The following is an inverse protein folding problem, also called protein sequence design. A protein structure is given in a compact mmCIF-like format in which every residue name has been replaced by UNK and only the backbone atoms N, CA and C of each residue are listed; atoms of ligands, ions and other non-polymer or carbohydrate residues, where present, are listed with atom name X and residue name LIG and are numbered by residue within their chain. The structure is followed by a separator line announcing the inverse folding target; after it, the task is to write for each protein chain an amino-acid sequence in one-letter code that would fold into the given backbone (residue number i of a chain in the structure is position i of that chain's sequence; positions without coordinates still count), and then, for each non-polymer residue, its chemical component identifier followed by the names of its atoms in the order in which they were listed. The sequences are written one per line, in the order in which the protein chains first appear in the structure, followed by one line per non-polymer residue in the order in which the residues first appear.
data_IF_971773948021
#
_entry.id   IF_971773948021
#
_cell.length_a   1.000
_cell.length_b   1.000
_cell.length_c   1.000
_cell.angle_alpha   90.00
_cell.angle_beta   90.00
_cell.angle_gamma   90.00
#
_symmetry.space_group_name_H-M   'P 1'
#
loop_
_entity.id
_entity.type
_entity.pdbx_description
1 polymer ?
#
# COMPACT_ATOMS: atom_id res chain seq x y z
N UNK A 1 9.31 -1.29 12.17
CA UNK A 1 9.30 -1.04 10.19
C UNK A 1 7.40 -0.92 9.73
N UNK A 2 7.74 0.93 9.14
CA UNK A 2 6.27 0.92 8.46
C UNK A 2 6.72 0.33 6.73
N UNK A 3 5.38 0.00 6.42
CA UNK A 3 5.34 -0.12 5.14
C UNK A 3 4.27 1.06 4.24
N UNK A 4 5.09 1.61 3.71
CA UNK A 4 4.22 2.73 2.14
C UNK A 4 3.72 1.55 1.40
N UNK A 5 2.28 1.46 1.17
CA UNK A 5 1.77 1.15 -0.13
C UNK A 5 2.26 2.51 -0.94
N UNK A 6 2.55 2.53 -2.18
CA UNK A 6 2.71 3.44 -2.77
C UNK A 6 1.50 3.15 -4.13
N UNK A 7 0.53 3.93 -4.06
CA UNK A 7 -0.40 4.09 -5.12
C UNK A 7 -0.55 5.10 -6.22
N UNK A 8 0.31 5.40 -7.11
CA UNK A 8 1.05 6.25 -8.16
C UNK A 8 0.86 5.71 -9.49
N UNK A 9 0.09 6.09 -10.60
CA UNK A 9 0.04 5.50 -11.81
C UNK A 9 0.64 5.69 -12.87
N UNK A 10 1.81 7.02 -12.24
CA UNK A 10 2.92 7.74 -12.72
C UNK A 10 4.16 8.20 -11.87
N UNK A 11 4.24 7.79 -11.05
CA UNK A 11 5.16 7.95 -10.10
C UNK A 11 6.70 9.21 -10.66
N UNK A 12 6.97 8.70 -12.36
CA UNK A 12 8.11 9.54 -12.62
C UNK A 12 8.15 10.23 -13.09
N UNK A 13 6.88 10.84 -13.26
CA UNK A 13 6.23 12.06 -13.65
C UNK A 13 5.77 13.22 -12.09
N UNK A 14 5.59 12.40 -11.24
CA UNK A 14 5.28 12.73 -9.86
C UNK A 14 6.21 13.86 -9.14
N UNK A 15 5.72 14.91 -8.94
CA UNK A 15 6.62 15.72 -7.80
C UNK A 15 6.14 15.75 -6.38
N UNK A 16 5.47 15.49 -5.53
CA UNK A 16 5.42 15.13 -4.48
C UNK A 16 5.70 14.05 -3.79
N UNK A 17 4.70 13.11 -4.41
CA UNK A 17 4.80 11.66 -3.93
C UNK A 17 6.28 11.03 -4.52
N UNK A 18 6.89 11.34 -5.47
CA UNK A 18 8.66 10.98 -5.84
C UNK A 18 9.14 11.78 -4.75
N UNK A 19 8.94 13.17 -4.61
CA UNK A 19 10.00 13.56 -3.15
C UNK A 19 9.77 12.79 -1.87
N UNK A 20 8.96 12.66 -1.77
CA UNK A 20 8.49 12.33 -0.09
C UNK A 20 9.27 10.57 -0.30
N UNK A 21 8.85 9.50 -0.87
CA UNK A 21 9.38 8.53 -1.50
C UNK A 21 10.96 8.53 -1.29
N UNK A 22 11.47 9.23 -1.99
CA UNK A 22 13.00 9.68 -2.30
C UNK A 22 13.83 9.84 -0.70
N UNK A 23 12.86 10.59 -0.02
CA UNK A 23 12.72 11.16 1.63
C UNK A 23 13.21 9.73 2.26
N UNK A 24 11.73 9.65 1.94
CA UNK A 24 12.15 8.66 3.44
C UNK A 24 12.45 7.14 3.38
N UNK A 25 12.94 6.98 1.96
CA UNK A 25 14.37 5.89 1.51
C UNK A 25 15.42 6.14 1.88
N UNK A 26 15.47 7.67 2.17
CA UNK A 26 16.98 8.32 1.89
C UNK A 26 17.56 7.96 3.68
N UNK A 27 16.08 8.41 4.43
CA UNK A 27 16.24 9.07 5.88
C UNK A 27 15.84 7.87 6.63
N UNK A 28 15.28 7.06 6.44
CA UNK A 28 14.73 6.04 7.19
C UNK A 28 15.38 4.68 6.43
N UNK A 29 15.91 3.81 7.48
CA UNK A 29 16.29 2.28 7.19
C UNK A 29 15.48 1.47 7.80
N UNK A 30 14.72 1.70 8.16
CA UNK A 30 13.34 0.80 8.18
C UNK A 30 12.31 0.59 7.90
N UNK A 31 11.95 0.85 6.43
CA UNK A 31 11.00 1.04 5.50
C UNK A 31 10.43 0.27 4.46
N UNK A 32 9.69 -0.42 4.20
CA UNK A 32 9.34 -0.78 3.22
C UNK A 32 8.56 -0.17 2.56
N UNK A 33 8.70 -0.04 1.08
CA UNK A 33 7.98 0.81 0.14
C UNK A 33 7.81 -0.10 -1.04
N UNK A 34 6.20 -0.28 -1.37
CA UNK A 34 5.74 -1.06 -2.06
C UNK A 34 4.88 -0.11 -3.08
N UNK A 35 5.82 -0.10 -4.17
CA UNK A 35 4.55 0.61 -5.68
C UNK A 35 3.83 -0.56 -5.76
N UNK A 36 2.40 -0.80 -5.76
CA UNK A 36 1.88 -1.06 -6.21
C UNK A 36 1.14 -1.14 -7.57
N UNK A 37 1.48 -0.40 -8.36
CA UNK A 37 0.82 0.27 -9.88
C UNK A 37 2.36 -0.70 -10.35
N UNK A 38 3.24 -0.05 -10.00
CA UNK A 38 4.56 -1.02 -11.11
C UNK A 38 4.32 -2.72 -10.62
N UNK A 39 4.19 -2.94 -9.14
CA UNK A 39 4.40 -4.33 -8.74
C UNK A 39 3.11 -5.34 -9.73
N UNK A 40 2.27 -4.52 -9.95
CA UNK A 40 0.86 -4.86 -10.61
C UNK A 40 0.21 -4.54 -11.55
N UNK A 41 1.05 -5.03 -12.90
CA UNK A 41 0.92 -4.91 -14.20
C UNK A 41 -0.71 -5.06 -14.92
N UNK A 42 -1.20 -4.32 -15.60
CA UNK A 42 -2.94 -4.60 -16.05
C UNK A 42 -3.62 -4.73 -14.70
N UNK A 43 -3.29 -4.45 -13.35
CA UNK A 43 -3.95 -4.41 -12.41
C UNK A 43 -4.49 -5.64 -11.42
N UNK A 44 -3.63 -6.62 -11.53
CA UNK A 44 -3.41 -8.05 -11.32
C UNK A 44 -2.73 -8.32 -9.91
N UNK A 45 -3.39 -7.77 -8.93
CA UNK A 45 -2.88 -7.84 -7.12
C UNK A 45 -2.59 -9.27 -7.03
N UNK A 46 -1.17 -9.18 -6.53
CA UNK A 46 -0.79 -10.82 -5.91
C UNK A 46 -1.66 -10.71 -4.57
N UNK A 47 -2.51 -11.15 -3.94
CA UNK A 47 -3.03 -11.11 -2.76
C UNK A 47 -2.08 -11.25 -1.83
N UNK A 48 -1.59 -12.95 -1.95
CA UNK A 48 -1.04 -13.48 -0.85
C UNK A 48 0.34 -12.38 -0.22
N UNK A 49 1.29 -11.62 -1.37
CA UNK A 49 2.28 -10.94 -1.10
C UNK A 49 1.85 -9.65 -0.59
N UNK A 50 1.28 -9.22 -0.83
CA UNK A 50 0.63 -8.01 -0.63
C UNK A 50 -0.01 -8.62 1.10
N UNK A 51 -0.48 -9.55 1.30
CA UNK A 51 -1.12 -9.83 2.86
C UNK A 51 0.27 -9.83 3.54
N UNK A 52 0.91 -11.09 3.19
CA UNK A 52 2.83 -11.25 3.74
C UNK A 52 3.35 -10.45 4.25
N UNK A 53 3.26 -8.79 3.37
CA UNK A 53 4.02 -6.95 3.33
C UNK A 53 3.06 -6.78 4.55
N UNK A 54 1.57 -6.32 4.62
CA UNK A 54 1.11 -6.30 5.63
C UNK A 54 1.49 -6.93 7.07
N UNK A 55 1.40 -8.35 7.00
CA UNK A 55 1.81 -8.84 8.36
C UNK A 55 3.33 -8.50 9.02
N UNK A 56 3.99 -8.64 8.04
CA UNK A 56 5.27 -7.84 8.69
C UNK A 56 5.27 -6.81 9.30
N UNK A 57 5.04 -5.68 8.90
CA UNK A 57 4.65 -4.16 9.75
C UNK A 57 3.57 -3.80 10.46
N UNK A 58 3.60 -2.68 11.44
CA UNK A 58 2.45 -2.40 12.65
C UNK A 58 2.33 -0.84 11.88
N UNK A 59 3.10 -0.48 11.34
CA UNK A 59 2.37 0.99 10.67
C UNK A 59 2.23 0.77 9.36
N UNK A 60 1.49 1.14 8.62
CA UNK A 60 1.01 0.88 7.22
C UNK A 60 0.80 2.25 6.83
N UNK A 61 1.24 3.07 5.68
CA UNK A 61 1.23 3.95 5.31
C UNK A 61 0.49 4.20 3.56
N UNK A 62 -0.68 4.79 3.78
CA UNK A 62 -1.40 4.83 1.90
C UNK A 62 -1.02 5.79 1.33
N UNK A 63 -0.32 5.93 0.16
CA UNK A 63 0.69 7.31 -0.08
C UNK A 63 0.07 7.08 -1.49
N UNK A 64 -0.53 8.10 -2.15
CA UNK A 64 -1.37 8.14 -3.79
C UNK A 64 -1.75 9.73 -3.57
N UNK A 65 -1.69 10.25 -4.90
CA UNK A 65 -2.46 11.54 -5.47
C UNK A 65 -3.74 11.44 -4.91
N UNK A 66 -4.17 12.73 -4.92
CA UNK A 66 -5.71 12.43 -4.50
C UNK A 66 -6.40 13.06 -5.91
N UNK A 67 -6.96 12.08 -6.45
CA UNK A 67 -7.54 12.24 -7.99
C UNK A 67 -8.91 12.37 -7.41
N UNK A 68 -10.04 13.37 -7.71
CA UNK A 68 -11.55 13.37 -7.82
C UNK A 68 -12.15 12.91 -6.46
N UNK A 69 -11.28 13.72 -5.39
CA UNK A 69 -11.53 13.88 -3.84
C UNK A 69 -11.42 11.72 -3.49
N UNK A 70 -10.88 11.35 -4.13
CA UNK A 70 -10.63 9.69 -3.93
C UNK A 70 -9.67 9.59 -4.31
N UNK A 71 -9.02 8.46 -4.33
CA UNK A 71 -7.64 7.15 -4.38
C UNK A 71 -7.75 6.91 -5.71
N UNK A 72 -6.48 7.04 -6.85
CA UNK A 72 -6.47 6.19 -7.65
C UNK A 72 -7.10 4.82 -8.01
N UNK A 73 -7.33 4.55 -9.03
CA UNK A 73 -8.32 3.52 -9.04
C UNK A 73 -7.20 2.19 -8.80
N UNK A 74 -6.05 1.39 -8.71
CA UNK A 74 -5.35 0.50 -8.71
C UNK A 74 -5.38 0.27 -6.77
N UNK A 75 -5.47 1.40 -6.17
CA UNK A 75 -5.61 1.25 -4.40
C UNK A 75 -6.58 1.04 -4.12
N UNK A 76 -8.18 1.35 -5.12
CA UNK A 76 -9.22 0.78 -4.77
C UNK A 76 -9.19 -0.51 -5.23
N UNK A 77 -8.77 -1.09 -6.23
CA UNK A 77 -8.69 -2.95 -6.40
C UNK A 77 -7.61 -3.16 -5.38
N UNK A 78 -6.93 -2.66 -4.93
CA UNK A 78 -6.28 -3.46 -3.97
C UNK A 78 -6.56 -3.56 -2.56
N UNK A 79 -7.41 -2.63 -2.02
CA UNK A 79 -8.40 -2.76 -0.59
C UNK A 79 -9.36 -3.83 -1.13
N UNK A 80 -10.28 -3.88 -2.29
CA UNK A 80 -11.35 -5.21 -2.69
C UNK A 80 -10.36 -6.39 -2.68
N UNK A 81 -9.16 -6.73 -3.58
CA UNK A 81 -8.61 -8.24 -3.53
C UNK A 81 -8.08 -8.44 -2.65
N UNK A 82 -7.37 -7.46 -1.12
CA UNK A 82 -5.98 -7.85 -0.38
C UNK A 82 -7.12 -7.59 0.70
N UNK A 83 -7.74 -6.75 1.32
CA UNK A 83 -8.76 -7.00 2.54
C UNK A 83 -9.83 -8.23 2.25
N UNK A 84 -9.57 -9.02 2.70
CA UNK A 84 -10.21 -10.57 2.36
C UNK A 84 -11.21 -10.81 3.43
N UNK A 85 -12.51 -11.48 3.52
CA UNK A 85 -12.73 -12.18 4.35
C UNK A 85 -12.32 -13.02 5.10
N UNK A 86 -11.90 -13.54 6.34
CA UNK A 86 -11.06 -14.23 7.33
C UNK A 86 -9.61 -13.62 7.38
N UNK A 87 -9.33 -12.38 6.81
CA UNK A 87 -7.72 -12.05 7.01
C UNK A 87 -8.27 -10.54 7.27
N UNK A 88 -8.91 -9.84 6.69
CA UNK A 88 -8.94 -8.21 7.64
C UNK A 88 -10.28 -8.11 8.16
N UNK A 89 -11.25 -8.93 7.95
CA UNK A 89 -12.23 -8.92 8.85
C UNK A 89 -13.41 -10.19 8.79
N UNK A 90 -14.52 -9.79 9.70
CA UNK A 90 -15.04 -11.56 9.52
C UNK A 90 -14.77 -12.07 10.89
N UNK A 91 -15.46 -13.73 11.64
CA UNK A 91 -14.87 -13.90 12.39
C UNK A 91 -13.82 -14.27 13.16
N UNK A 92 -12.79 -14.76 12.02
CA UNK A 92 -11.47 -15.08 12.17
C UNK A 92 -10.46 -13.62 11.55
N UNK A 93 -11.23 -12.69 10.73
CA UNK A 93 -10.53 -11.80 10.22
C UNK A 93 -9.81 -10.78 11.41
N UNK A 94 -8.63 -10.90 11.94
CA UNK A 94 -8.09 -10.25 13.14
C UNK A 94 -6.85 -10.17 12.33
N UNK A 95 -6.30 -9.74 11.11
CA UNK A 95 -4.34 -10.09 10.78
C UNK A 95 -4.54 -8.64 10.63
N UNK A 96 -5.11 -7.45 10.60
CA UNK A 96 -4.96 -5.82 10.88
C UNK A 96 -5.01 -5.86 12.03
N UNK A 97 -5.41 -6.24 13.07
CA UNK A 97 -6.02 -6.09 14.16
C UNK A 97 -4.92 -5.10 14.76
N UNK A 98 -5.06 -4.15 15.75
CA UNK A 98 -4.15 -3.18 16.12
C UNK A 98 -2.50 -2.48 15.32
N UNK A 99 -2.91 -2.93 13.87
CA UNK A 99 -2.21 -2.12 12.64
C UNK A 99 -2.56 -0.69 13.26
N UNK A 100 -1.64 0.52 13.15
CA UNK A 100 -2.13 1.57 12.69
C UNK A 100 -1.84 1.81 11.15
N UNK A 101 -3.15 2.40 10.22
CA UNK A 101 -3.45 2.59 9.19
C UNK A 101 -3.86 3.43 8.70
#
# INVERSE_FOLDING_TARGET
MALVILAHPNIENSIANKSITTELQHSLSDIEIRDIFQLNPNYKINVKEEQAALLRHNLIILQYPMYWYNTPAILKIWFDQVFTYQFAYGSKGDKLKNKSL
#
